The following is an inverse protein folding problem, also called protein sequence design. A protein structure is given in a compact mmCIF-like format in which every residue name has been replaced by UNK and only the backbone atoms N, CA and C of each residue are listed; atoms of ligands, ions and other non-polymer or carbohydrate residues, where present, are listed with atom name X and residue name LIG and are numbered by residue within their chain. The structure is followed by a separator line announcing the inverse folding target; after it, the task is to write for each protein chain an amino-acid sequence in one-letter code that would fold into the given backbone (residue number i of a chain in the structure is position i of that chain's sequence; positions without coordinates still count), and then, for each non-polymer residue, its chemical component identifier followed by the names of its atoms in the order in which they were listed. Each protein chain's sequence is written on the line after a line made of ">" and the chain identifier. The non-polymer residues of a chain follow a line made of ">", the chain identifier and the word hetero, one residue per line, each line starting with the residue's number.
data_IF_308324035438
#
_entry.id   IF_308324035438
#
_cell.length_a   1.000
_cell.length_b   1.000
_cell.length_c   1.000
_cell.angle_alpha   90.00
_cell.angle_beta   90.00
_cell.angle_gamma   90.00
#
_symmetry.space_group_name_H-M   'P 1'
#
loop_
_entity.id
_entity.type
_entity.pdbx_description
1 polymer ?
#
# COMPACT_ATOMS: atom_id res chain seq x y z
N UNK A 1 -21.79 -48.76 49.47
CA UNK A 1 -22.54 -47.48 49.11
C UNK A 1 -21.47 -46.37 49.06
N UNK A 2 -20.59 -46.13 49.92
CA UNK A 2 -18.98 -45.31 49.72
C UNK A 2 -18.77 -44.89 48.42
N UNK A 3 -17.92 -45.68 48.16
CA UNK A 3 -17.18 -46.67 47.26
C UNK A 3 -17.88 -46.41 45.16
N UNK A 4 -19.41 -46.66 45.49
CA UNK A 4 -20.10 -46.36 44.30
C UNK A 4 -20.62 -44.49 44.14
N UNK A 5 -20.75 -44.19 45.51
CA UNK A 5 -21.09 -42.49 45.36
C UNK A 5 -19.67 -42.26 44.76
N UNK A 6 -18.62 -42.32 45.15
CA UNK A 6 -17.46 -42.07 44.36
C UNK A 6 -16.65 -42.42 42.79
N UNK A 7 -17.34 -43.51 42.44
CA UNK A 7 -17.54 -44.18 41.01
C UNK A 7 -18.10 -43.04 40.09
N UNK A 8 -19.52 -42.41 40.87
CA UNK A 8 -20.29 -41.86 40.00
C UNK A 8 -20.33 -40.76 39.88
N UNK A 9 -19.35 -39.87 41.34
CA UNK A 9 -18.71 -38.37 41.15
C UNK A 9 -18.14 -38.31 40.34
N UNK A 10 -16.90 -39.45 40.09
CA UNK A 10 -15.64 -38.87 39.04
C UNK A 10 -16.56 -39.32 37.90
N UNK A 11 -17.46 -40.19 37.70
CA UNK A 11 -18.16 -40.29 36.07
C UNK A 11 -18.80 -38.83 35.62
N UNK A 12 -19.24 -37.98 36.68
CA UNK A 12 -19.75 -36.59 36.55
C UNK A 12 -18.84 -34.99 36.21
N UNK A 13 -17.85 -36.00 36.54
CA UNK A 13 -16.77 -34.76 36.44
C UNK A 13 -16.03 -34.78 34.92
N UNK A 14 -16.04 -36.10 34.48
CA UNK A 14 -15.49 -36.66 33.17
C UNK A 14 -16.46 -35.64 31.94
N UNK A 15 -17.48 -35.35 32.10
CA UNK A 15 -18.72 -34.86 31.21
C UNK A 15 -18.62 -33.00 31.33
N UNK A 16 -18.24 -32.61 32.26
CA UNK A 16 -17.77 -31.40 32.21
C UNK A 16 -16.69 -30.95 31.72
N UNK A 17 -16.21 -31.44 30.28
CA UNK A 17 -14.88 -31.27 29.38
C UNK A 17 -15.16 -29.57 29.01
N UNK A 18 -14.33 -28.77 29.04
CA UNK A 18 -14.53 -27.44 28.46
C UNK A 18 -14.56 -27.49 27.08
N UNK A 19 -15.49 -27.11 26.48
CA UNK A 19 -15.35 -26.59 25.05
C UNK A 19 -15.33 -25.66 24.85
N UNK A 20 -13.83 -26.08 23.72
CA UNK A 20 -13.98 -24.40 23.24
C UNK A 20 -14.55 -23.95 22.97
N UNK A 21 -14.92 -22.43 23.39
CA UNK A 21 -15.99 -21.77 22.20
C UNK A 21 -15.49 -21.18 20.71
N UNK A 22 -16.52 -21.94 19.84
CA UNK A 22 -16.34 -21.63 18.80
C UNK A 22 -15.40 -20.09 18.11
N UNK A 23 -14.58 -20.45 17.36
CA UNK A 23 -14.69 -18.69 16.56
C UNK A 23 -15.91 -18.31 15.92
N UNK A 24 -16.22 -17.56 16.66
CA UNK A 24 -17.50 -16.38 16.13
C UNK A 24 -16.19 -15.64 15.02
N UNK A 25 -16.37 -15.76 13.90
CA UNK A 25 -16.04 -15.21 12.59
C UNK A 25 -16.93 -13.85 12.58
N UNK A 26 -16.59 -12.50 13.01
CA UNK A 26 -17.32 -11.46 12.64
C UNK A 26 -16.77 -10.78 11.75
N UNK A 27 -17.30 -10.22 10.75
CA UNK A 27 -16.98 -9.45 9.25
C UNK A 27 -17.65 -8.15 10.22
N UNK A 28 -16.04 -7.45 9.72
CA UNK A 28 -16.34 -5.96 10.00
C UNK A 28 -17.23 -5.54 8.56
N UNK A 29 -17.93 -4.72 8.66
CA UNK A 29 -18.82 -4.40 7.43
C UNK A 29 -18.19 -3.00 7.09
N UNK A 30 -17.52 -2.82 6.36
CA UNK A 30 -16.94 -1.44 5.75
C UNK A 30 -17.98 -1.28 4.94
N UNK A 31 -18.99 -0.29 4.72
CA UNK A 31 -19.46 1.20 3.74
C UNK A 31 -18.41 1.76 2.96
N UNK A 32 -17.81 0.53 1.94
CA UNK A 32 -17.05 1.49 0.81
C UNK A 32 -17.71 1.62 0.05
N UNK A 33 -18.09 2.71 -0.66
CA UNK A 33 -18.27 2.86 -2.32
C UNK A 33 -17.24 2.58 -3.47
N UNK A 34 -17.26 1.69 -4.14
CA UNK A 34 -16.89 1.49 -5.16
C UNK A 34 -16.16 2.70 -6.43
N UNK A 35 -14.84 2.79 -5.90
CA UNK A 35 -14.32 3.93 -6.98
C UNK A 35 -13.79 3.35 -7.93
N UNK A 36 -14.18 4.40 -9.33
CA UNK A 36 -13.98 3.70 -10.65
C UNK A 36 -12.71 4.66 -10.84
N UNK A 37 -12.14 4.39 -11.75
CA UNK A 37 -10.61 5.76 -11.87
C UNK A 37 -10.91 5.83 -13.17
N UNK A 38 -11.75 5.44 -14.18
CA UNK A 38 -12.38 5.57 -15.15
C UNK A 38 -10.77 5.91 -16.65
N UNK A 39 -9.58 5.47 -15.27
CA UNK A 39 -8.09 5.24 -16.15
C UNK A 39 -7.54 4.60 -17.08
N UNK A 40 -8.10 5.02 -18.63
CA UNK A 40 -8.47 3.87 -19.69
C UNK A 40 -6.85 4.04 -20.64
N UNK A 41 -6.12 5.04 -20.76
CA UNK A 41 -5.05 6.18 -21.28
C UNK A 41 -3.91 5.88 -20.87
N UNK A 42 -3.10 4.53 -21.38
CA UNK A 42 -1.66 4.74 -21.07
C UNK A 42 -0.65 5.85 -21.32
N UNK A 43 0.07 6.52 -19.96
CA UNK A 43 1.08 7.10 -19.91
C UNK A 43 2.22 6.92 -21.27
N UNK A 44 2.44 7.90 -22.14
CA UNK A 44 3.57 7.68 -22.97
C UNK A 44 4.76 8.30 -21.87
N UNK A 45 6.06 7.43 -22.37
CA UNK A 45 7.15 7.34 -21.42
C UNK A 45 7.19 8.26 -21.11
N UNK A 46 7.46 9.43 -22.28
CA UNK A 46 8.06 11.34 -21.33
C UNK A 46 7.04 11.67 -20.43
N UNK A 47 5.41 11.54 -20.58
CA UNK A 47 4.65 11.82 -20.08
C UNK A 47 4.51 11.12 -18.68
N UNK A 48 5.32 10.25 -18.24
CA UNK A 48 5.27 8.92 -17.00
C UNK A 48 6.43 9.72 -16.16
N UNK A 49 7.62 9.77 -16.65
CA UNK A 49 8.74 10.59 -16.41
C UNK A 49 8.55 11.93 -15.68
N UNK A 50 7.72 12.97 -16.75
CA UNK A 50 7.73 14.50 -16.28
C UNK A 50 6.76 14.14 -14.95
N UNK A 51 5.79 13.45 -15.47
CA UNK A 51 4.60 13.28 -13.86
C UNK A 51 5.59 12.63 -12.85
N UNK A 52 6.07 11.46 -12.56
CA UNK A 52 6.96 10.93 -12.02
C UNK A 52 8.32 12.14 -10.80
N UNK A 53 8.84 13.20 -12.16
CA UNK A 53 9.68 14.01 -11.24
C UNK A 53 9.00 15.01 -10.77
N UNK A 54 7.57 15.21 -11.28
CA UNK A 54 6.81 16.20 -10.58
C UNK A 54 6.36 15.87 -9.08
N UNK A 55 6.17 14.55 -8.88
CA UNK A 55 5.59 13.87 -7.59
C UNK A 55 6.84 13.58 -6.52
N UNK A 56 7.69 12.96 -7.12
CA UNK A 56 8.86 13.06 -6.26
C UNK A 56 9.81 14.20 -5.82
N UNK A 57 9.55 14.90 -6.61
CA UNK A 57 10.81 16.24 -6.00
C UNK A 57 9.96 17.87 -6.24
N UNK A 58 8.89 17.53 -6.81
CA UNK A 58 7.96 18.85 -6.55
C UNK A 58 8.35 20.06 -7.35
N UNK A 59 8.71 19.90 -8.70
CA UNK A 59 9.24 20.82 -9.43
C UNK A 59 9.55 19.92 -10.97
N UNK A 60 9.55 20.84 -11.82
CA UNK A 60 9.08 20.62 -13.35
C UNK A 60 10.66 19.59 -13.90
N UNK A 61 10.58 18.33 -14.44
CA UNK A 61 11.26 17.86 -15.07
C UNK A 61 12.46 18.91 -16.64
N UNK A 62 13.77 19.31 -16.22
CA UNK A 62 14.54 19.91 -17.69
C UNK A 62 14.00 19.09 -18.72
N UNK A 63 13.83 19.99 -20.20
CA UNK A 63 13.64 18.98 -21.29
C UNK A 63 14.87 18.66 -21.66
N UNK A 64 15.90 18.81 -21.45
CA UNK A 64 16.96 17.85 -21.86
C UNK A 64 16.90 16.18 -21.38
N UNK A 65 16.73 16.71 -19.99
CA UNK A 65 16.75 15.32 -19.15
C UNK A 65 15.26 14.49 -19.46
N UNK A 66 14.46 15.32 -19.85
CA UNK A 66 13.30 14.63 -20.25
C UNK A 66 13.64 13.42 -21.71
N UNK A 67 14.26 14.12 -22.54
CA UNK A 67 14.66 13.87 -23.72
C UNK A 67 15.84 12.50 -23.33
N UNK A 68 16.55 12.68 -22.49
CA UNK A 68 17.64 11.63 -22.23
C UNK A 68 17.03 10.14 -21.82
N UNK A 69 16.00 10.45 -20.93
CA UNK A 69 15.49 9.65 -19.63
C UNK A 69 14.53 8.49 -20.66
N UNK A 70 13.43 9.22 -21.78
CA UNK A 70 12.67 9.03 -22.69
C UNK A 70 13.62 7.92 -23.34
N UNK A 71 14.80 8.43 -23.86
CA UNK A 71 15.18 7.78 -25.04
C UNK A 71 15.82 6.29 -24.58
N UNK A 72 16.25 6.45 -23.32
CA UNK A 72 17.08 5.30 -21.82
C UNK A 72 15.18 4.26 -21.98
N UNK A 73 14.20 4.44 -21.56
CA UNK A 73 13.39 3.92 -21.68
C UNK A 73 12.91 3.16 -22.50
N UNK A 74 13.02 3.81 -24.21
CA UNK A 74 12.48 3.50 -25.39
C UNK A 74 13.36 2.12 -25.91
N UNK A 75 14.25 2.17 -25.05
CA UNK A 75 15.80 1.69 -25.10
C UNK A 75 15.92 0.11 -24.95
N UNK A 76 14.38 -0.27 -24.04
CA UNK A 76 14.39 -1.16 -23.17
C UNK A 76 13.17 -1.61 -22.86
N UNK A 77 13.39 -3.48 -23.82
CA UNK A 77 11.93 -3.66 -23.93
C UNK A 77 10.63 -3.59 -22.95
N UNK A 78 11.27 -4.08 -21.65
CA UNK A 78 10.75 -4.78 -20.35
C UNK A 78 10.64 -2.85 -19.58
N UNK A 79 9.57 -2.30 -19.82
CA UNK A 79 9.23 -1.18 -19.49
C UNK A 79 8.81 -1.19 -17.86
N UNK A 80 8.67 -1.94 -17.28
CA UNK A 80 8.22 -2.68 -15.79
C UNK A 80 10.05 -2.22 -15.13
N UNK A 81 10.73 -2.76 -15.48
CA UNK A 81 12.12 -3.32 -14.83
C UNK A 81 12.57 -1.64 -14.96
N UNK A 82 12.93 -1.14 -16.58
CA UNK A 82 13.17 0.59 -16.22
C UNK A 82 12.44 1.24 -15.54
N UNK A 83 11.36 1.26 -15.41
CA UNK A 83 10.56 2.09 -14.56
C UNK A 83 11.09 2.47 -12.73
N UNK A 84 11.21 0.48 -12.53
CA UNK A 84 11.84 0.62 -11.06
C UNK A 84 13.35 0.98 -11.11
N UNK A 85 14.29 0.47 -11.89
CA UNK A 85 15.20 1.46 -11.92
C UNK A 85 15.65 3.02 -12.42
N UNK A 86 14.63 3.11 -12.95
CA UNK A 86 14.71 4.76 -12.82
C UNK A 86 13.89 5.20 -11.09
N UNK A 87 13.22 4.96 -10.99
CA UNK A 87 12.77 5.33 -9.60
C UNK A 87 13.75 4.97 -8.31
N UNK A 88 14.05 3.85 -8.86
CA UNK A 88 15.31 4.05 -7.69
C UNK A 88 16.59 4.78 -7.70
N UNK A 89 16.90 4.85 -8.98
CA UNK A 89 17.63 6.30 -9.41
C UNK A 89 17.57 7.49 -8.61
N UNK A 90 16.23 7.94 -8.66
CA UNK A 90 15.24 9.25 -7.81
C UNK A 90 15.28 9.30 -6.73
N UNK A 91 14.75 8.04 -6.28
CA UNK A 91 15.31 8.18 -4.47
C UNK A 91 16.55 8.13 -3.82
N UNK A 92 17.40 7.60 -4.94
CA UNK A 92 19.05 8.17 -4.17
C UNK A 92 19.72 9.25 -4.86
N UNK A 93 18.49 10.43 -5.64
CA UNK A 93 19.32 11.69 -5.75
C UNK A 93 18.43 12.98 -4.72
N UNK A 94 19.77 13.68 -4.76
CA UNK A 94 19.21 14.97 -3.60
C UNK A 94 17.78 15.56 -4.51
N UNK A 95 17.12 16.21 -3.12
CA UNK A 95 15.91 16.77 -3.43
C UNK A 95 14.48 16.27 -3.77
N UNK A 96 14.64 14.71 -3.50
CA UNK A 96 13.15 14.30 -3.36
C UNK A 96 12.79 14.63 -1.94
N UNK A 97 10.90 14.56 -2.24
CA UNK A 97 10.58 14.97 -1.27
C UNK A 97 9.39 14.00 -0.35
N UNK A 98 10.13 13.15 -0.01
CA UNK A 98 9.30 12.36 0.73
C UNK A 98 9.26 12.38 2.07
N UNK A 99 8.26 12.52 3.09
CA UNK A 99 8.16 12.78 4.37
C UNK A 99 8.69 11.07 4.92
N UNK A 100 9.68 12.11 6.19
CA UNK A 100 10.44 10.75 7.15
C UNK A 100 9.13 9.44 7.58
N UNK A 101 9.90 8.53 7.71
CA UNK A 101 9.16 7.26 8.69
C UNK A 101 8.46 7.76 9.79
N UNK A 102 8.98 8.89 10.49
CA UNK A 102 8.53 9.17 11.51
C UNK A 102 7.55 10.05 11.45
N UNK A 103 7.36 11.16 10.27
CA UNK A 103 6.01 11.92 9.80
C UNK A 103 4.85 11.07 9.33
N UNK A 104 5.41 9.79 8.87
CA UNK A 104 4.46 8.91 8.07
C UNK A 104 3.50 7.86 9.22
N UNK A 105 4.39 8.01 10.41
CA UNK A 105 3.57 6.82 11.50
C UNK A 105 2.90 7.33 12.60
N UNK A 106 3.31 8.91 12.43
CA UNK A 106 2.32 10.20 13.35
C UNK A 106 1.13 10.21 13.00
N UNK A 107 1.04 10.28 11.59
CA UNK A 107 -0.80 10.33 11.12
C UNK A 107 -0.16 9.63 9.92
N UNK A 108 -0.90 8.08 9.72
CA UNK A 108 -0.53 7.09 8.86
C UNK A 108 -2.44 7.85 7.86
N UNK A 109 -3.38 8.37 9.06
CA UNK A 109 -4.34 8.27 7.87
C UNK A 109 -4.32 9.26 6.97
N UNK A 110 -3.31 10.95 7.43
CA UNK A 110 -3.29 11.69 5.48
C UNK A 110 -1.83 11.17 5.21
N UNK A 111 -1.51 10.68 5.87
CA UNK A 111 -0.07 10.20 5.08
C UNK A 111 -1.00 9.46 3.87
N UNK A 112 -1.79 8.37 4.01
CA UNK A 112 -2.19 7.67 2.97
C UNK A 112 -3.26 8.19 1.84
N UNK A 113 -4.15 9.55 2.55
CA UNK A 113 -4.85 10.13 1.75
C UNK A 113 -3.89 10.87 0.61
N UNK A 114 -2.82 11.54 1.31
CA UNK A 114 -1.70 12.74 0.64
C UNK A 114 -1.06 11.97 -0.52
N UNK A 115 -0.48 10.47 -0.23
CA UNK A 115 -0.15 9.74 -0.87
C UNK A 115 -1.17 9.87 -2.28
N UNK A 116 -2.29 9.40 -1.65
CA UNK A 116 -3.36 8.83 -3.11
C UNK A 116 -3.40 10.19 -3.88
N UNK A 117 -3.96 11.26 -3.28
CA UNK A 117 -3.89 12.93 -4.09
C UNK A 117 -2.95 13.09 -4.69
N UNK A 118 -2.00 12.75 -4.30
CA UNK A 118 -0.35 12.54 -5.32
C UNK A 118 -0.20 12.61 -6.19
N UNK A 119 -0.39 11.13 -5.89
CA UNK A 119 0.48 9.73 -7.32
C UNK A 119 -1.20 9.56 -8.27
N UNK A 120 -2.40 8.93 -7.77
CA UNK A 120 -3.29 9.28 -8.26
C UNK A 120 -4.52 10.04 -8.52
N UNK A 121 -4.22 11.13 -7.80
CA UNK A 121 -5.30 12.13 -8.19
C UNK A 121 -6.75 11.88 -7.97
N UNK A 122 -7.05 11.56 -6.79
CA UNK A 122 -8.46 11.21 -6.10
C UNK A 122 -7.93 10.64 -4.86
N UNK A 123 -9.19 10.64 -4.02
CA UNK A 123 -9.39 10.26 -2.64
C UNK A 123 -9.32 8.76 -3.01
N UNK A 124 -8.41 8.86 -0.87
CA UNK A 124 -8.81 7.03 -0.60
C UNK A 124 -10.53 6.27 -0.74
N UNK A 125 -10.58 5.14 -0.79
CA UNK A 125 -12.03 5.08 -0.41
C UNK A 125 -11.80 3.93 0.85
N UNK A 126 -13.08 4.09 2.17
CA UNK A 126 -12.52 3.29 2.99
C UNK A 126 -12.25 2.13 3.39
N UNK A 127 -12.69 1.15 2.44
CA UNK A 127 -11.81 -0.16 2.25
C UNK A 127 -10.42 -0.02 1.92
N UNK A 128 -9.91 0.53 0.93
CA UNK A 128 -8.17 0.82 1.02
C UNK A 128 -7.56 1.51 2.50
N UNK A 129 -8.29 2.60 2.77
CA UNK A 129 -7.80 3.26 4.10
C UNK A 129 -7.68 1.99 5.24
N UNK A 130 -8.61 1.07 5.01
CA UNK A 130 -8.43 0.60 6.49
C UNK A 130 -7.65 -0.60 5.77
N UNK A 131 -7.45 -1.02 4.72
CA UNK A 131 -6.70 -1.97 4.23
C UNK A 131 -5.06 -1.80 4.52
N UNK A 132 -4.40 -0.39 3.95
CA UNK A 132 -3.67 0.57 4.76
C UNK A 132 -3.08 0.52 5.90
N UNK A 133 -4.21 0.69 6.92
CA UNK A 133 -3.69 0.72 8.28
C UNK A 133 -3.43 -0.51 8.69
N UNK A 134 -4.17 -1.80 8.54
CA UNK A 134 -3.99 -3.18 8.86
C UNK A 134 -2.47 -3.21 8.45
N UNK A 135 -2.20 -3.31 7.21
CA UNK A 135 -0.68 -3.10 6.37
C UNK A 135 0.32 -2.88 7.58
N UNK A 136 0.27 -1.27 8.00
CA UNK A 136 1.10 -0.68 8.58
C UNK A 136 1.44 -1.64 10.02
N UNK A 137 0.40 -1.49 10.33
CA UNK A 137 0.62 -2.12 12.13
C UNK A 137 0.85 -3.53 11.49
N UNK A 138 0.70 -4.42 10.57
CA UNK A 138 1.39 -5.82 10.53
C UNK A 138 2.86 -5.52 10.37
N UNK A 139 3.11 -4.37 9.74
CA UNK A 139 4.34 -4.23 8.69
C UNK A 139 5.18 -3.30 9.43
N UNK A 140 5.70 -3.15 10.22
CA UNK A 140 6.00 -1.76 10.94
C UNK A 140 7.20 -1.33 10.33
N UNK A 141 8.02 -2.29 9.45
CA UNK A 141 9.55 -1.82 9.18
C UNK A 141 9.24 -1.20 7.09
N UNK A 142 8.16 -1.08 7.37
CA UNK A 142 7.74 -0.75 5.65
C UNK A 142 8.11 1.00 6.11
N UNK A 143 8.87 1.24 5.48
CA UNK A 143 8.93 2.90 4.84
C UNK A 143 8.31 3.55 4.04
N UNK A 144 8.63 5.02 4.28
CA UNK A 144 7.53 5.31 3.75
C UNK A 144 8.48 5.98 2.03
N UNK A 145 9.61 5.47 1.59
CA UNK A 145 10.43 5.60 0.53
C UNK A 145 9.78 4.19 -0.66
N UNK A 146 9.23 2.81 0.66
CA UNK A 146 8.60 2.14 -0.07
C UNK A 146 7.39 2.29 -0.68
N UNK A 147 6.77 2.56 0.25
CA UNK A 147 5.10 3.32 0.11
C UNK A 147 5.60 3.98 -1.51
N UNK A 148 5.96 5.15 -1.47
CA UNK A 148 6.35 6.16 -2.43
C UNK A 148 6.75 5.17 -3.65
N UNK A 149 7.37 4.44 -4.01
CA UNK A 149 8.30 3.10 -4.76
C UNK A 149 7.17 2.87 -5.54
N UNK A 150 6.23 2.05 -4.43
CA UNK A 150 5.03 0.83 -4.70
C UNK A 150 3.90 1.84 -5.39
N UNK A 151 3.54 2.83 -5.19
CA UNK A 151 2.70 3.90 -5.80
C UNK A 151 3.42 4.26 -6.74
N UNK A 152 4.04 4.75 -6.88
CA UNK A 152 4.88 5.04 -8.56
C UNK A 152 5.23 3.89 -9.32
N UNK A 153 4.85 2.59 -9.03
CA UNK A 153 5.07 1.59 -10.16
C UNK A 153 3.65 0.74 -10.28
N UNK A 154 2.84 1.17 -9.53
CA UNK A 154 1.36 0.67 -9.53
C UNK A 154 0.80 0.76 -10.91
N UNK A 155 0.08 0.16 -11.54
CA UNK A 155 -1.13 -0.12 -13.06
C UNK A 155 -1.95 1.35 -12.85
N UNK A 156 -2.77 1.85 -11.72
CA UNK A 156 -2.91 3.20 -11.32
C UNK A 156 -2.37 3.95 -12.02
N UNK A 157 -1.06 3.69 -11.54
CA UNK A 157 -0.18 5.23 -11.97
C UNK A 157 0.20 5.59 -13.26
N UNK A 158 -0.11 4.29 -14.08
CA UNK A 158 0.71 3.97 -15.23
C UNK A 158 -0.31 4.80 -16.41
N UNK A 159 -1.54 4.97 -16.03
CA UNK A 159 -2.87 5.60 -17.01
C UNK A 159 -3.41 7.02 -16.62
N UNK A 160 -3.81 7.39 -17.62
CA UNK A 160 -5.23 8.81 -17.32
C UNK A 160 -6.38 7.99 -17.31
#
# INVERSE_FOLDING_TARGET
>A
MRKTILIVLAVFISISSCKKDDPIYDINQIQSNSYNANKTKLKTPGQYISILYANLFQQALSSNELVEITRCIESVGDKEIVHEVIISNFMNKEGVTVPSDSLMRADLDLFIEETYKRFYVRDITEAEREYFLNFFESHPNVSSEMVYTAFSLSNEYQFY
#
